data_IF_828430223070
#
_entry.id   IF_828430223070
#
_cell.length_a   1.000
_cell.length_b   1.000
_cell.length_c   1.000
_cell.angle_alpha   90.00
_cell.angle_beta   90.00
_cell.angle_gamma   90.00
#
_symmetry.space_group_name_H-M   'P 1'
#
loop_
_entity.id
_entity.type
_entity.pdbx_description
1 polymer ?
#
# COMPACT_ATOMS: atom_id res chain seq x y z
N UNK A 1 18.28 -20.54 -16.38
CA UNK A 1 17.35 -20.01 -15.59
C UNK A 1 17.25 -18.88 -14.24
N UNK A 2 17.68 -18.17 -14.17
CA UNK A 2 17.60 -18.08 -12.49
C UNK A 2 16.61 -17.59 -11.63
N UNK A 3 17.00 -18.92 -10.74
CA UNK A 3 16.37 -19.81 -9.90
C UNK A 3 15.99 -18.23 -8.31
N UNK A 4 15.05 -17.09 -8.46
CA UNK A 4 14.94 -16.22 -7.56
C UNK A 4 14.22 -17.13 -6.52
N UNK A 5 14.29 -16.93 -5.40
CA UNK A 5 13.34 -17.44 -4.10
C UNK A 5 12.72 -16.65 -2.91
N UNK A 6 11.86 -16.27 -3.39
CA UNK A 6 11.17 -15.83 -2.18
C UNK A 6 10.45 -15.93 -0.91
N UNK A 7 11.00 -15.69 0.40
CA UNK A 7 10.84 -15.92 1.48
C UNK A 7 10.02 -15.33 2.66
N UNK A 8 9.84 -15.36 3.41
CA UNK A 8 9.17 -14.42 4.63
C UNK A 8 9.90 -15.33 5.97
N UNK A 9 10.30 -13.95 7.02
CA UNK A 9 10.34 -14.38 8.06
C UNK A 9 9.86 -13.46 9.58
N UNK A 10 9.48 -13.57 10.45
CA UNK A 10 9.75 -12.60 11.16
C UNK A 10 10.89 -12.05 11.95
N UNK A 11 11.25 -10.27 11.67
CA UNK A 11 12.04 -10.29 12.73
C UNK A 11 12.56 -9.73 13.83
N UNK A 12 12.97 -10.19 14.89
CA UNK A 12 12.80 -9.54 15.88
C UNK A 12 13.04 -8.33 16.11
N UNK A 13 11.72 -7.55 16.24
CA UNK A 13 11.85 -5.94 16.33
C UNK A 13 10.63 -5.68 16.56
N UNK A 14 10.27 -5.84 17.99
CA UNK A 14 8.35 -5.66 18.38
C UNK A 14 8.13 -4.06 18.19
N UNK A 15 7.14 -4.13 17.61
CA UNK A 15 6.29 -2.61 17.37
C UNK A 15 5.78 -2.60 19.01
N UNK A 16 4.73 -1.31 19.45
CA UNK A 16 4.06 -1.39 20.93
C UNK A 16 3.07 -2.16 21.37
N UNK A 17 2.84 -2.86 20.02
CA UNK A 17 1.26 -4.33 20.49
C UNK A 17 2.25 -5.73 20.76
N UNK A 18 3.22 -5.61 20.67
CA UNK A 18 4.32 -6.77 20.35
C UNK A 18 4.37 -7.51 19.74
N UNK A 19 3.76 -7.14 18.23
CA UNK A 19 3.91 -7.24 16.87
C UNK A 19 5.12 -7.53 16.26
N UNK A 20 5.95 -8.42 15.99
CA UNK A 20 6.82 -8.92 15.17
C UNK A 20 6.39 -8.10 13.34
N UNK A 21 7.60 -7.13 13.00
CA UNK A 21 7.17 -7.14 11.50
C UNK A 21 7.61 -8.58 10.99
N UNK A 22 7.07 -8.58 9.55
CA UNK A 22 7.23 -9.76 8.50
C UNK A 22 7.96 -8.87 7.28
N UNK A 23 9.08 -9.69 7.30
CA UNK A 23 10.32 -9.48 6.19
C UNK A 23 10.51 -10.47 5.17
N UNK A 24 10.79 -9.82 3.58
CA UNK A 24 10.66 -10.59 2.76
C UNK A 24 11.90 -10.92 2.62
N UNK A 25 12.75 -11.85 2.24
CA UNK A 25 13.97 -12.16 1.76
C UNK A 25 14.18 -12.61 0.28
N UNK A 26 14.65 -11.45 -0.39
CA UNK A 26 14.92 -12.41 -2.36
C UNK A 26 16.11 -13.21 -2.24
N UNK A 27 16.52 -14.08 -3.02
CA UNK A 27 17.58 -14.69 -2.89
C UNK A 27 17.71 -15.34 -4.15
N UNK A 28 18.95 -14.88 -4.74
CA UNK A 28 19.65 -15.63 -6.31
C UNK A 28 20.95 -15.96 -6.13
N UNK A 29 20.86 -16.76 -6.74
CA UNK A 29 22.34 -17.51 -7.17
C UNK A 29 23.50 -17.12 -5.36
N UNK A 30 22.78 -17.24 -4.49
CA UNK A 30 23.73 -17.35 -3.26
C UNK A 30 23.61 -16.06 -2.66
N UNK A 31 23.45 -14.93 -3.10
CA UNK A 31 23.07 -13.40 -2.47
C UNK A 31 21.99 -13.32 -2.27
N UNK A 32 21.71 -12.56 -0.94
CA UNK A 32 20.42 -12.50 -0.72
C UNK A 32 20.22 -10.89 0.25
N UNK A 33 19.27 -10.76 -0.43
CA UNK A 33 19.12 -9.30 0.19
C UNK A 33 17.22 -9.03 0.82
N UNK A 34 17.14 -7.81 1.93
CA UNK A 34 16.04 -8.23 2.53
C UNK A 34 15.04 -6.80 2.52
N UNK A 35 13.37 -7.01 1.83
CA UNK A 35 12.83 -6.05 2.44
C UNK A 35 11.16 -6.33 3.44
N UNK A 36 11.47 -5.05 3.92
CA UNK A 36 9.93 -4.86 4.92
C UNK A 36 8.98 -5.04 4.10
N UNK A 37 7.51 -5.31 4.47
CA UNK A 37 6.64 -5.77 4.10
C UNK A 37 5.78 -5.26 4.24
N UNK A 38 5.96 -4.39 5.52
CA UNK A 38 5.07 -3.04 5.80
C UNK A 38 4.11 -3.96 6.86
N UNK A 39 4.03 -5.36 7.28
CA UNK A 39 2.63 -5.95 7.58
C UNK A 39 3.79 -6.32 9.00
N UNK A 40 2.35 -6.68 10.03
CA UNK A 40 3.14 -7.42 11.21
C UNK A 40 1.95 -8.41 12.01
N UNK A 41 3.03 -9.18 12.68
CA UNK A 41 1.83 -10.01 13.46
C UNK A 41 2.30 -11.03 14.55
N UNK A 42 1.69 -11.51 15.19
CA UNK A 42 2.03 -11.81 16.68
C UNK A 42 2.68 -13.48 16.37
N UNK A 43 3.81 -13.62 17.38
CA UNK A 43 4.89 -14.53 16.92
C UNK A 43 4.10 -15.79 16.86
N UNK A 44 3.46 -16.12 18.16
CA UNK A 44 2.39 -17.28 18.78
C UNK A 44 1.56 -17.69 16.65
N UNK A 45 0.84 -16.41 15.89
CA UNK A 45 0.50 -16.77 14.68
C UNK A 45 1.16 -16.88 13.67
N UNK A 46 2.24 -16.92 13.40
CA UNK A 46 3.31 -17.50 12.60
C UNK A 46 3.62 -18.74 12.13
N UNK A 47 3.55 -19.31 11.53
CA UNK A 47 3.71 -20.60 10.90
C UNK A 47 5.11 -20.31 9.69
N UNK A 48 6.29 -20.43 10.14
CA UNK A 48 7.64 -20.66 9.30
C UNK A 48 7.52 -21.08 8.57
N UNK A 49 7.27 -22.75 8.66
CA UNK A 49 7.53 -23.47 7.44
C UNK A 49 6.73 -22.94 6.16
N UNK A 50 5.67 -22.25 6.34
CA UNK A 50 4.95 -21.98 5.41
C UNK A 50 4.84 -20.63 4.92
N UNK A 51 5.78 -19.89 6.03
CA UNK A 51 5.95 -18.49 5.71
C UNK A 51 4.50 -17.71 5.54
N UNK A 52 3.82 -18.16 6.28
CA UNK A 52 2.22 -17.41 6.37
C UNK A 52 1.77 -17.10 7.85
N UNK A 53 0.37 -16.59 7.60
CA UNK A 53 -0.33 -16.31 9.08
C UNK A 53 -1.55 -17.02 9.56
N UNK A 54 -1.12 -17.69 10.57
CA UNK A 54 -2.25 -18.93 10.85
C UNK A 54 -3.35 -18.31 11.23
N UNK A 55 -4.72 -18.62 10.62
CA UNK A 55 -5.67 -18.57 11.40
C UNK A 55 -6.86 -18.01 10.30
N UNK A 56 -8.01 -18.01 10.69
CA UNK A 56 -9.23 -17.91 9.65
C UNK A 56 -10.07 -16.58 9.65
N UNK A 57 -9.69 -15.40 10.91
CA UNK A 57 -9.88 -14.15 11.08
C UNK A 57 -9.78 -13.36 9.73
N UNK A 58 -10.10 -12.31 10.06
CA UNK A 58 -10.28 -11.35 8.79
C UNK A 58 -8.82 -11.07 8.24
N UNK A 59 -8.40 -10.87 9.12
CA UNK A 59 -6.59 -9.77 9.54
C UNK A 59 -5.40 -11.04 8.64
N UNK A 60 -6.10 -12.20 9.46
CA UNK A 60 -4.74 -13.13 9.24
C UNK A 60 -4.70 -13.70 7.56
N UNK A 61 -6.26 -13.64 7.19
CA UNK A 61 -6.11 -13.93 5.48
C UNK A 61 -6.27 -12.73 4.62
N UNK A 62 -6.30 -11.35 5.15
CA UNK A 62 -5.72 -10.20 4.62
C UNK A 62 -4.51 -10.27 4.56
N UNK A 63 -3.26 -10.46 5.50
CA UNK A 63 -2.18 -10.35 5.71
C UNK A 63 -1.74 -11.53 4.28
N UNK A 64 -2.41 -12.61 4.64
CA UNK A 64 -1.30 -14.00 3.64
C UNK A 64 -2.29 -13.18 2.11
N UNK A 65 -2.97 -12.84 1.85
CA UNK A 65 -3.35 -12.10 0.16
C UNK A 65 -2.15 -11.03 0.35
N UNK A 66 -1.83 -10.54 1.02
CA UNK A 66 -1.02 -9.24 0.73
C UNK A 66 0.01 -10.15 0.55
N UNK A 67 0.84 -10.67 1.21
CA UNK A 67 2.41 -11.98 1.13
C UNK A 67 2.72 -12.72 -0.45
N UNK A 68 0.96 -13.07 -0.85
CA UNK A 68 1.20 -13.51 -1.96
C UNK A 68 1.13 -12.88 -3.15
N UNK A 69 0.18 -11.80 -2.86
CA UNK A 69 0.33 -10.51 -3.87
C UNK A 69 1.99 -9.55 -3.92
N UNK A 70 2.90 -10.17 -3.04
CA UNK A 70 3.89 -9.87 -2.86
C UNK A 70 4.89 -10.75 -4.11
N UNK A 71 4.76 -12.07 -3.57
CA UNK A 71 6.00 -13.01 -4.86
C UNK A 71 5.09 -12.90 -5.96
N UNK A 72 3.58 -12.79 -6.23
CA UNK A 72 3.49 -12.87 -7.56
C UNK A 72 4.01 -11.06 -8.06
N UNK A 73 4.30 -9.98 -7.77
CA UNK A 73 4.56 -9.15 -7.75
C UNK A 73 6.52 -9.62 -8.02
N UNK A 74 7.34 -10.13 -7.24
CA UNK A 74 8.46 -10.03 -7.19
C UNK A 74 8.80 -11.32 -8.88
N UNK A 75 7.78 -12.24 -9.34
CA UNK A 75 7.64 -13.03 -10.06
C UNK A 75 7.80 -12.00 -11.34
N UNK A 76 6.89 -11.50 -11.51
CA UNK A 76 6.68 -10.65 -12.75
C UNK A 76 7.75 -9.52 -13.10
N UNK A 77 8.55 -9.21 -11.88
CA UNK A 77 10.15 -8.10 -11.67
C UNK A 77 11.10 -9.24 -12.29
N UNK A 78 11.08 -10.43 -11.89
CA UNK A 78 11.91 -10.91 -11.90
C UNK A 78 12.06 -11.29 -13.73
N UNK A 79 10.83 -11.79 -14.50
CA UNK A 79 10.66 -11.63 -15.20
C UNK A 79 10.77 -10.47 -16.58
N UNK A 80 10.12 -9.60 -16.03
CA UNK A 80 10.83 -8.29 -16.90
C UNK A 80 12.24 -8.00 -16.65
N UNK A 81 12.79 -8.07 -15.88
CA UNK A 81 14.21 -8.29 -15.69
C UNK A 81 15.58 -9.32 -16.68
N UNK A 82 15.00 -10.08 -16.57
CA UNK A 82 14.56 -11.76 -17.68
C UNK A 82 14.86 -11.40 -19.15
N UNK A 83 13.92 -10.75 -19.36
CA UNK A 83 13.24 -10.09 -20.43
C UNK A 83 14.16 -8.99 -21.08
N UNK A 84 14.26 -8.63 -20.37
CA UNK A 84 15.16 -7.30 -20.28
C UNK A 84 16.73 -7.53 -21.02
N UNK A 85 17.60 -8.82 -20.49
CA UNK A 85 18.59 -9.22 -20.85
C UNK A 85 19.73 -8.59 -20.05
N UNK A 86 19.64 -7.47 -18.95
CA UNK A 86 20.11 -7.23 -18.63
C UNK A 86 20.66 -7.65 -17.63
N UNK A 87 22.31 -7.73 -16.72
CA UNK A 87 22.33 -8.63 -15.44
C UNK A 87 21.72 -7.78 -14.54
N UNK A 88 21.09 -8.41 -13.29
CA UNK A 88 20.33 -8.74 -11.90
C UNK A 88 20.61 -8.88 -10.87
N UNK A 89 20.64 -8.39 -9.64
CA UNK A 89 20.97 -9.28 -8.59
C UNK A 89 19.67 -9.21 -7.44
N UNK A 90 19.74 -9.38 -6.25
CA UNK A 90 18.72 -9.57 -5.26
C UNK A 90 18.18 -7.71 -5.13
N UNK A 91 19.31 -6.78 -5.45
CA UNK A 91 18.49 -5.70 -5.06
C UNK A 91 18.53 -4.99 -5.57
N UNK A 92 18.32 -5.56 -7.21
CA UNK A 92 17.77 -4.73 -8.50
C UNK A 92 16.37 -5.53 -8.22
N UNK A 93 15.93 -6.42 -8.38
CA UNK A 93 14.66 -7.43 -7.93
C UNK A 93 14.15 -5.93 -6.74
N UNK A 94 14.51 -6.01 -5.22
CA UNK A 94 14.08 -5.29 -4.41
C UNK A 94 13.94 -3.91 -4.90
N UNK A 95 14.95 -3.10 -5.68
CA UNK A 95 14.12 -2.03 -6.07
C UNK A 95 13.38 -1.68 -6.70
N UNK A 96 13.06 -2.60 -7.91
CA UNK A 96 12.52 -2.39 -8.73
C UNK A 96 10.92 -2.94 -8.28
N UNK A 97 11.02 -3.68 -6.95
CA UNK A 97 9.77 -3.89 -6.19
C UNK A 97 9.27 -2.62 -5.66
N UNK A 98 10.50 -2.41 -5.00
CA UNK A 98 10.09 -1.02 -4.10
C UNK A 98 9.60 0.03 -4.59
N UNK A 99 10.06 0.26 -6.33
CA UNK A 99 10.07 1.24 -6.96
C UNK A 99 9.26 1.17 -8.27
N UNK A 100 8.44 0.35 -8.27
CA UNK A 100 7.60 -0.20 -9.84
C UNK A 100 6.63 -0.15 -9.36
N UNK A 101 6.06 -0.03 -8.19
CA UNK A 101 4.84 0.36 -7.78
C UNK A 101 4.39 1.24 -7.51
N UNK A 102 5.32 2.46 -6.98
CA UNK A 102 4.75 3.80 -6.17
C UNK A 102 5.22 4.58 -7.61
N UNK A 103 6.29 4.52 -8.76
CA UNK A 103 6.29 5.18 -9.59
C UNK A 103 5.41 5.42 -10.64
N UNK A 104 4.68 4.68 -10.94
CA UNK A 104 3.57 4.57 -12.38
C UNK A 104 1.91 4.75 -11.58
N UNK A 105 1.80 3.98 -10.34
CA UNK A 105 0.12 4.64 -9.81
C UNK A 105 -0.15 5.69 -9.88
N UNK A 106 -1.39 6.29 -10.27
CA UNK A 106 -2.02 7.55 -10.38
C UNK A 106 -2.87 7.60 -8.85
N UNK A 107 -2.51 8.69 -8.40
CA UNK A 107 -3.99 8.62 -7.05
C UNK A 107 -5.55 8.41 -7.37
N UNK A 108 -5.58 9.12 -8.04
CA UNK A 108 -7.07 9.23 -8.70
C UNK A 108 -7.67 7.94 -9.42
N UNK A 109 -6.98 7.35 -9.83
CA UNK A 109 -7.10 5.79 -10.73
C UNK A 109 -6.62 4.99 -9.90
N UNK A 110 -6.11 4.87 -8.72
CA UNK A 110 -6.17 3.94 -7.32
C UNK A 110 -7.26 4.00 -6.29
N UNK A 111 -7.86 5.54 -6.27
CA UNK A 111 -8.56 5.61 -5.62
C UNK A 111 -9.99 4.91 -6.35
N UNK A 112 -10.27 5.10 -7.85
CA UNK A 112 -10.96 4.47 -8.59
C UNK A 112 -11.28 3.12 -7.87
N UNK A 113 -10.03 2.53 -8.33
CA UNK A 113 -10.52 1.19 -8.03
C UNK A 113 -10.54 0.83 -6.61
N UNK A 114 -10.14 1.28 -5.41
CA UNK A 114 -11.23 1.21 -4.06
C UNK A 114 -11.78 1.37 -4.21
N UNK A 115 -12.79 2.19 -4.61
CA UNK A 115 -14.23 2.77 -4.56
C UNK A 115 -14.76 0.92 -5.74
N UNK A 116 -14.42 1.43 -6.35
CA UNK A 116 -14.80 -0.53 -7.28
C UNK A 116 -14.90 -1.80 -6.32
N UNK A 117 -13.94 -2.07 -5.55
CA UNK A 117 -14.06 -3.03 -4.92
C UNK A 117 -15.08 -2.48 -3.59
N UNK A 118 -15.15 -1.44 -2.89
CA UNK A 118 -15.91 -1.10 -1.95
C UNK A 118 -17.59 -1.42 -2.54
N UNK A 119 -17.61 -1.13 -3.99
CA UNK A 119 -19.17 -0.83 -4.37
C UNK A 119 -19.66 -2.32 -4.14
N UNK A 120 -18.87 -3.82 -4.79
CA UNK A 120 -18.96 -5.01 -4.98
C UNK A 120 -19.15 -5.77 -3.73
N UNK A 121 -18.69 -4.65 -2.17
CA UNK A 121 -19.02 -5.30 -1.05
C UNK A 121 -20.07 -4.83 0.01
N UNK A 122 -21.46 -4.39 -0.61
CA UNK A 122 -22.44 -3.81 -0.85
C UNK A 122 -23.34 -4.49 -0.89
N UNK A 123 -24.37 -5.23 0.23
CA UNK A 123 -24.38 -4.45 1.52
C UNK A 123 -23.31 -5.36 2.46
N UNK A 124 -22.60 -6.47 2.00
CA UNK A 124 -21.93 -7.48 3.15
C UNK A 124 -20.66 -6.67 4.21
N UNK A 125 -20.31 -5.93 3.46
CA UNK A 125 -19.36 -5.13 4.52
C UNK A 125 -19.34 -3.41 4.45
N UNK A 126 -19.87 -2.94 3.58
CA UNK A 126 -20.31 -1.27 3.11
C UNK A 126 -21.61 -1.04 3.05
N UNK A 127 -22.00 0.23 4.04
CA UNK A 127 -23.38 0.66 3.52
C UNK A 127 -23.47 1.63 1.97
N UNK A 128 -24.22 1.93 1.40
CA UNK A 128 -24.62 2.75 0.35
C UNK A 128 -23.97 4.59 0.66
N UNK A 129 -24.59 4.83 2.00
CA UNK A 129 -24.17 5.77 2.60
C UNK A 129 -22.46 5.63 3.13
N UNK A 130 -21.98 4.64 2.98
CA UNK A 130 -20.46 4.84 3.36
C UNK A 130 -19.63 4.95 2.18
N UNK A 131 -20.07 4.21 1.46
CA UNK A 131 -19.58 4.48 -0.24
C UNK A 131 -19.57 6.02 -0.63
N UNK A 132 -20.80 6.45 -0.60
CA UNK A 132 -21.17 7.66 -1.23
C UNK A 132 -20.00 8.89 -0.18
N UNK A 133 -19.73 9.02 0.64
CA UNK A 133 -18.65 9.09 1.76
C UNK A 133 -17.27 9.37 1.57
N UNK A 134 -17.17 7.91 1.01
CA UNK A 134 -15.90 7.97 0.34
C UNK A 134 -15.49 8.05 -1.12
N UNK A 135 -16.51 8.09 -2.24
CA UNK A 135 -16.77 9.15 -3.05
C UNK A 135 -16.72 10.97 -3.51
N UNK A 136 -17.39 10.96 -2.26
CA UNK A 136 -17.21 12.41 -2.12
C UNK A 136 -15.56 13.09 -1.83
N UNK A 137 -14.87 12.25 -0.78
CA UNK A 137 -13.84 12.41 -0.31
C UNK A 137 -12.87 12.54 -1.84
N UNK A 138 -13.21 11.33 -2.62
CA UNK A 138 -11.95 11.41 -4.16
C UNK A 138 -12.32 12.56 -4.68
N UNK A 139 -13.73 13.20 -4.71
CA UNK A 139 -13.99 14.35 -5.62
C UNK A 139 -13.02 15.74 -5.30
N UNK A 140 -12.97 15.37 -3.99
CA UNK A 140 -12.40 16.93 -2.91
C UNK A 140 -10.97 16.35 -3.53
N UNK A 141 -10.44 15.04 -3.01
CA UNK A 141 -8.97 15.09 -3.49
C UNK A 141 -8.21 15.79 -4.78
N UNK A 142 -9.47 15.03 -5.84
CA UNK A 142 -9.18 15.34 -7.28
C UNK A 142 -9.19 16.40 -7.69
N UNK A 143 -10.21 17.44 -6.58
CA UNK A 143 -10.47 18.64 -7.39
C UNK A 143 -9.04 19.68 -6.58
N UNK A 144 -8.79 19.13 -5.36
CA UNK A 144 -7.28 19.50 -4.76
C UNK A 144 -5.91 19.69 -5.45
N UNK A 145 -6.16 18.56 -6.11
CA UNK A 145 -4.73 17.91 -7.10
C UNK A 145 -4.96 18.92 -8.00
N UNK A 146 -5.41 19.32 -8.97
CA UNK A 146 -6.31 20.19 -10.23
C UNK A 146 -6.12 21.43 -9.70
N UNK A 147 -6.09 22.12 -8.14
CA UNK A 147 -5.89 23.41 -7.69
C UNK A 147 -4.68 23.66 -7.47
N UNK A 148 -3.91 22.48 -6.89
CA UNK A 148 -2.78 22.37 -6.42
C UNK A 148 -1.56 22.34 -7.32
N UNK A 149 -1.49 21.48 -8.04
CA UNK A 149 -0.48 21.12 -9.21
C UNK A 149 -1.10 21.44 -10.70
N UNK A 150 -1.85 21.70 -11.07
CA UNK A 150 -2.39 22.12 -12.18
C UNK A 150 -2.55 20.78 -13.17
N UNK A 151 -2.61 19.63 -12.72
CA UNK A 151 -2.74 17.88 -13.07
C UNK A 151 -3.76 17.38 -13.33
N UNK A 152 -4.44 16.55 -13.94
CA UNK A 152 -5.51 15.98 -13.69
C UNK A 152 -5.14 15.13 -12.52
N UNK A 153 -4.56 14.69 -12.37
CA UNK A 153 -4.26 13.34 -11.56
C UNK A 153 -2.13 13.25 -11.32
N UNK A 154 -2.13 13.02 -9.88
CA UNK A 154 -0.98 12.67 -9.47
C UNK A 154 -0.37 11.00 -9.12
N UNK A 155 0.82 11.00 -9.15
CA UNK A 155 1.22 9.61 -8.54
C UNK A 155 0.87 9.67 -7.40
N UNK A 156 0.72 8.08 -6.86
CA UNK A 156 0.83 8.10 -5.32
C UNK A 156 2.50 8.49 -4.10
N UNK A 157 3.19 8.30 -4.85
CA UNK A 157 4.32 8.68 -4.55
C UNK A 157 4.59 9.96 -4.37
N UNK A 158 3.80 11.16 -4.35
CA UNK A 158 3.28 12.62 -4.82
C UNK A 158 2.60 13.15 -3.32
N UNK A 159 2.20 12.15 -2.70
CA UNK A 159 1.29 12.01 -1.59
C UNK A 159 2.28 12.05 -0.40
N UNK A 160 3.05 13.30 -0.21
CA UNK A 160 3.86 13.27 0.84
C UNK A 160 3.11 14.06 2.16
N UNK A 161 3.98 14.65 3.09
CA UNK A 161 3.47 15.58 4.58
C UNK A 161 2.81 17.27 3.81
N UNK A 162 3.73 17.65 3.19
CA UNK A 162 3.31 18.66 2.59
C UNK A 162 1.93 18.78 1.65
N UNK A 163 1.91 17.90 0.82
CA UNK A 163 0.38 17.60 0.06
C UNK A 163 -0.83 17.64 1.14
N UNK A 164 -0.53 16.83 2.38
CA UNK A 164 -1.28 16.35 2.92
C UNK A 164 -1.33 17.57 3.83
N UNK A 165 -1.14 18.07 4.44
CA UNK A 165 -1.05 19.49 5.33
C UNK A 165 -1.60 20.77 4.23
N UNK A 166 -1.04 20.81 3.01
CA UNK A 166 -1.57 21.94 2.28
C UNK A 166 -3.31 21.47 1.48
N UNK A 167 -3.72 20.25 1.46
CA UNK A 167 -5.08 19.54 1.17
C UNK A 167 -6.38 19.95 2.53
N UNK A 168 -5.51 19.74 4.13
CA UNK A 168 -6.51 19.99 5.13
C UNK A 168 -7.02 21.69 5.41
N UNK A 169 -5.27 22.29 4.53
CA UNK A 169 -5.99 24.10 4.68
C UNK A 169 -6.96 24.33 3.33
N UNK A 170 -6.65 23.57 2.34
CA UNK A 170 -7.22 24.17 0.97
C UNK A 170 -8.76 23.26 1.96
N UNK A 171 -9.52 22.29 2.13
CA UNK A 171 -10.90 22.24 2.66
C UNK A 171 -11.02 22.93 3.56
N UNK A 172 -10.43 24.00 4.43
CA UNK A 172 -10.69 24.35 5.58
C UNK A 172 -11.49 25.52 5.04
N UNK A 173 -10.40 26.46 4.04
CA UNK A 173 -10.48 27.50 3.28
C UNK A 173 -11.90 27.53 2.04
N UNK A 174 -11.66 26.97 1.40
CA UNK A 174 -12.88 26.42 0.66
C UNK A 174 -14.19 26.11 1.01
N UNK A 175 -14.31 25.22 1.44
CA UNK A 175 -15.89 25.00 1.74
C UNK A 175 -16.29 25.50 3.34
N UNK A 176 -15.40 26.19 3.87
CA UNK A 176 -16.37 26.54 5.16
C UNK A 176 -17.47 26.39 6.40
N UNK A 177 -16.88 24.57 6.10
CA UNK A 177 -17.63 23.67 6.65
C UNK A 177 -17.13 23.51 8.23
N UNK A 178 -17.51 23.03 8.90
CA UNK A 178 -17.08 22.28 10.43
C UNK A 178 -16.50 21.62 10.64
N UNK A 179 -15.04 21.95 11.37
CA UNK A 179 -13.96 20.96 11.50
C UNK A 179 -14.06 19.78 11.56
N UNK A 180 -15.57 18.86 12.13
CA UNK A 180 -15.38 17.36 11.91
C UNK A 180 -15.73 17.40 10.58
N UNK A 181 -16.26 17.87 9.64
CA UNK A 181 -16.66 17.45 7.93
C UNK A 181 -14.99 17.30 7.56
N UNK A 182 -14.22 18.72 7.83
CA UNK A 182 -12.82 18.55 7.18
C UNK A 182 -11.97 17.13 7.63
N UNK A 183 -12.30 17.40 9.27
CA UNK A 183 -11.33 16.11 9.76
C UNK A 183 -11.85 14.70 9.15
N UNK A 184 -12.87 14.46 9.19
CA UNK A 184 -13.53 13.20 8.82
C UNK A 184 -12.98 12.83 6.83
N UNK A 185 -13.61 14.25 6.26
CA UNK A 185 -12.95 14.07 5.09
C UNK A 185 -11.31 13.87 4.80
N UNK A 186 -10.26 14.06 5.83
CA UNK A 186 -8.94 13.50 5.79
C UNK A 186 -8.82 12.36 6.26
N UNK A 187 -9.12 11.65 7.03
CA UNK A 187 -9.13 10.96 7.62
C UNK A 187 -9.40 9.08 6.88
N UNK A 188 -10.42 9.82 5.84
CA UNK A 188 -10.91 8.42 4.59
C UNK A 188 -9.95 8.46 4.09
N UNK A 189 -9.23 10.14 3.23
CA UNK A 189 -8.64 9.94 2.21
C UNK A 189 -6.92 9.29 2.95
N UNK A 190 -6.65 9.39 4.01
CA UNK A 190 -5.25 8.95 5.12
C UNK A 190 -5.81 7.40 5.04
N UNK A 191 -7.27 7.08 5.56
CA UNK A 191 -7.31 5.35 5.57
C UNK A 191 -6.99 5.10 4.01
N UNK A 192 -7.31 5.53 2.52
CA UNK A 192 -7.52 5.18 1.45
C UNK A 192 -6.04 5.45 1.24
N UNK A 193 -4.97 6.14 1.49
CA UNK A 193 -3.45 5.85 1.50
C UNK A 193 -2.82 4.76 1.98
N UNK A 194 -3.26 4.46 3.55
CA UNK A 194 -2.88 3.34 4.67
C UNK A 194 -3.09 1.80 3.79
N UNK A 195 -4.21 1.81 3.19
CA UNK A 195 -4.10 0.83 2.65
C UNK A 195 -3.45 0.65 1.33
N UNK A 196 -3.23 1.48 0.44
CA UNK A 196 -2.01 1.42 -0.81
C UNK A 196 -0.85 1.06 0.00
N UNK A 197 -0.53 1.65 0.76
CA UNK A 197 0.97 1.16 1.74
C UNK A 197 0.63 -0.24 2.06
N UNK A 198 -0.23 -0.31 2.74
CA UNK A 198 -0.58 -2.05 3.00
C UNK A 198 -0.47 -3.30 1.76
N UNK A 199 -1.19 -2.12 1.11
CA UNK A 199 -0.85 -3.08 -0.75
C UNK A 199 0.51 -3.01 -1.15
N UNK A 200 1.87 -2.14 -0.88
CA UNK A 200 2.67 -2.37 -1.02
C UNK A 200 2.67 -1.38 -2.24
N UNK A 201 1.76 -0.06 -2.46
CA UNK A 201 1.55 0.61 -3.80
C UNK A 201 2.60 2.16 -3.34
N UNK A 202 2.47 2.27 -2.27
CA UNK A 202 2.93 3.17 -1.39
C UNK A 202 3.99 2.96 -0.54
N UNK A 203 5.13 3.58 0.18
CA UNK A 203 5.83 3.41 1.12
C UNK A 203 5.85 4.36 2.24
N UNK A 204 5.80 3.17 3.51
CA UNK A 204 4.98 4.17 4.44
C UNK A 204 6.20 5.21 5.19
N UNK A 205 6.96 5.71 4.69
CA UNK A 205 7.96 6.96 5.09
C UNK A 205 7.21 8.62 4.64
N UNK A 206 6.19 7.93 3.29
CA UNK A 206 5.81 9.11 3.13
C UNK A 206 4.06 9.76 3.75
N UNK A 207 3.59 9.21 4.92
CA UNK A 207 2.77 9.38 5.39
C UNK A 207 3.16 10.19 6.98
N UNK A 208 2.65 11.66 7.14
CA UNK A 208 2.17 11.75 8.18
C UNK A 208 1.93 10.93 9.40
#
# INVERSE_FOLDING_TARGET
MSNVKFNYFLKNNPNNKRELPIVMTIVMSGERTQMFTGLWTVKSKWNQKYSKVIGTDPDSKSINDTLLSFISRGRRVVNELVVSGKPFNPNTVKDKLKNGFSKNLKTIESYNLFLERMERKIPSKYTRSTYVKYLNTKLRVEEFIKHYTKRNDIFLYELDSEFMENFDLWLRDKYKVAHNTVYKTYQRFTRFIRLEVSNGNLDRYTLP
#
